data_IF_891676166894
#
_entry.id   IF_891676166894
#
_cell.length_a   1.000
_cell.length_b   1.000
_cell.length_c   1.000
_cell.angle_alpha   90.00
_cell.angle_beta   90.00
_cell.angle_gamma   90.00
#
_symmetry.space_group_name_H-M   'P 1'
#
loop_
_entity.id
_entity.type
_entity.pdbx_description
1 polymer ?
#
# COMPACT_ATOMS: atom_id res chain seq x y z
N UNK A 1 -55.59 21.89 6.66
CA UNK A 1 -54.34 22.07 7.37
C UNK A 1 -53.63 20.43 7.33
N UNK A 2 -54.36 19.35 7.18
CA UNK A 2 -53.61 18.03 6.99
C UNK A 2 -52.63 17.46 6.10
N UNK A 3 -52.55 18.35 4.32
CA UNK A 3 -52.09 17.73 3.43
C UNK A 3 -50.54 18.11 3.39
N UNK A 4 -50.68 19.39 4.29
CA UNK A 4 -48.83 20.14 3.76
C UNK A 4 -48.14 19.03 5.30
N UNK A 5 -48.61 19.03 5.96
CA UNK A 5 -47.52 17.81 6.76
C UNK A 5 -46.80 16.41 6.28
N UNK A 6 -47.57 15.74 5.28
CA UNK A 6 -47.43 15.23 4.63
C UNK A 6 -45.96 15.24 3.82
N UNK A 7 -46.21 16.10 3.38
CA UNK A 7 -44.83 16.40 2.44
C UNK A 7 -43.61 16.83 3.13
N UNK A 8 -43.39 17.02 4.28
CA UNK A 8 -42.14 17.67 5.08
C UNK A 8 -42.06 16.27 5.45
N UNK A 9 -42.56 15.22 5.59
CA UNK A 9 -41.59 13.72 6.32
C UNK A 9 -41.15 13.10 5.18
N UNK A 10 -41.84 13.05 3.92
CA UNK A 10 -41.38 11.92 2.63
C UNK A 10 -40.46 12.43 2.10
N UNK A 11 -39.26 13.65 2.63
CA UNK A 11 -38.11 14.42 1.83
C UNK A 11 -37.09 14.61 3.30
N UNK A 12 -37.43 14.05 4.16
CA UNK A 12 -36.21 13.67 4.89
C UNK A 12 -35.62 12.31 4.94
N UNK A 13 -36.18 11.23 4.74
CA UNK A 13 -35.66 9.34 4.47
C UNK A 13 -34.88 9.34 2.90
N UNK A 14 -35.06 10.20 2.30
CA UNK A 14 -34.33 10.45 0.94
C UNK A 14 -32.66 10.57 1.88
N UNK A 15 -31.95 11.47 2.46
CA UNK A 15 -30.83 11.53 3.15
C UNK A 15 -29.80 10.51 3.60
N UNK A 16 -30.67 9.21 3.95
CA UNK A 16 -29.66 7.84 4.60
C UNK A 16 -29.80 6.99 3.24
N UNK A 17 -29.58 7.20 2.22
CA UNK A 17 -28.80 6.57 1.28
C UNK A 17 -27.31 6.38 1.61
N UNK A 18 -27.29 5.89 2.75
CA UNK A 18 -25.66 5.28 2.75
C UNK A 18 -25.20 5.05 1.64
N UNK A 19 -25.11 5.61 0.53
CA UNK A 19 -23.36 5.48 -0.33
C UNK A 19 -22.50 5.07 0.23
N UNK A 20 -22.61 3.04 0.42
CA UNK A 20 -21.40 2.56 0.66
C UNK A 20 -20.60 3.31 -0.09
N UNK A 21 -19.58 4.47 1.09
CA UNK A 21 -18.41 5.19 0.54
C UNK A 21 -17.47 4.19 0.39
N UNK A 22 -17.48 3.85 -0.96
CA UNK A 22 -15.97 2.92 -1.07
C UNK A 22 -14.78 3.72 -0.30
N UNK A 23 -14.33 3.36 0.66
CA UNK A 23 -13.35 3.94 1.75
C UNK A 23 -12.44 3.92 0.92
N UNK A 24 -11.62 4.96 0.31
CA UNK A 24 -10.59 4.80 -0.30
C UNK A 24 -9.27 4.30 0.32
N UNK A 25 -8.32 3.76 0.09
CA UNK A 25 -7.44 3.61 0.88
C UNK A 25 -6.82 4.73 1.37
N UNK A 26 -6.14 4.76 2.86
CA UNK A 26 -5.83 5.94 2.95
C UNK A 26 -4.34 6.79 3.05
N UNK A 27 -3.83 7.28 2.27
CA UNK A 27 -2.45 7.64 1.31
C UNK A 27 -1.14 7.56 2.56
N UNK A 28 -1.73 8.36 3.84
CA UNK A 28 -1.19 8.38 4.94
C UNK A 28 -0.43 6.96 5.26
N UNK A 29 -1.20 6.03 5.51
CA UNK A 29 -1.24 4.79 6.32
C UNK A 29 0.05 4.20 5.13
N UNK A 30 -0.22 3.97 3.83
CA UNK A 30 0.65 3.61 3.22
C UNK A 30 1.68 4.09 2.97
N UNK A 31 1.96 5.89 3.04
CA UNK A 31 3.33 6.10 2.85
C UNK A 31 4.23 5.90 4.49
N UNK A 32 3.45 5.76 5.60
CA UNK A 32 3.75 5.15 6.54
C UNK A 32 4.33 3.64 6.84
N UNK A 33 3.68 2.82 6.70
CA UNK A 33 3.92 1.48 5.86
C UNK A 33 5.94 1.45 5.02
N UNK A 34 5.63 2.32 3.87
CA UNK A 34 7.05 2.37 3.05
C UNK A 34 8.16 2.88 4.19
N UNK A 35 7.67 4.16 4.68
CA UNK A 35 9.07 4.63 5.77
C UNK A 35 9.28 3.65 6.47
N UNK A 36 8.46 3.10 6.82
CA UNK A 36 8.85 1.93 8.00
C UNK A 36 9.23 0.59 7.61
N UNK A 37 9.25 0.30 6.54
CA UNK A 37 10.13 -0.97 5.80
C UNK A 37 11.47 -0.38 5.54
N UNK A 38 11.69 0.98 4.95
CA UNK A 38 12.89 1.48 4.40
C UNK A 38 14.10 1.96 5.77
N UNK A 39 13.28 2.13 6.97
CA UNK A 39 13.74 2.52 8.26
C UNK A 39 14.10 0.76 8.79
N UNK A 40 12.96 -0.28 8.44
CA UNK A 40 13.56 -1.29 9.32
C UNK A 40 14.44 -1.66 8.20
N UNK A 41 14.86 -2.13 6.84
CA UNK A 41 15.46 -2.38 6.39
C UNK A 41 17.06 -1.72 6.42
N UNK A 42 17.23 -0.68 6.53
CA UNK A 42 18.56 -0.06 6.70
C UNK A 42 18.91 -0.28 8.37
N UNK A 43 18.14 -0.45 9.38
CA UNK A 43 18.66 -0.88 10.63
C UNK A 43 19.36 -2.58 10.39
N UNK A 44 18.71 -3.58 9.65
CA UNK A 44 19.15 -4.70 10.03
C UNK A 44 19.86 -4.76 8.47
N UNK A 45 19.89 -3.98 7.49
CA UNK A 45 21.21 -4.19 7.01
C UNK A 45 21.36 -2.95 5.60
N UNK A 46 22.18 -1.73 5.68
CA UNK A 46 21.87 -1.06 4.79
C UNK A 46 21.99 -1.49 3.42
N UNK A 47 21.01 -0.63 3.00
CA UNK A 47 20.27 -0.72 1.64
C UNK A 47 20.77 0.15 0.39
N UNK A 48 21.92 -0.31 -0.06
CA UNK A 48 22.23 0.63 -0.99
C UNK A 48 21.55 1.22 -2.10
N UNK A 49 20.83 2.42 -2.10
CA UNK A 49 19.96 3.10 -3.16
C UNK A 49 20.81 2.90 -4.60
N UNK A 50 21.56 2.53 -5.01
CA UNK A 50 22.19 2.94 -6.33
C UNK A 50 22.13 1.76 -6.62
N UNK A 51 22.39 0.45 -6.29
CA UNK A 51 22.11 -0.92 -6.60
C UNK A 51 20.55 -1.42 -6.34
N UNK A 52 19.80 -1.04 -5.80
CA UNK A 52 17.84 -1.27 -5.28
C UNK A 52 17.30 -0.37 -5.42
N UNK A 53 16.11 -1.06 -6.04
CA UNK A 53 14.42 -0.05 -6.28
C UNK A 53 13.98 -0.64 -5.74
N UNK A 54 13.02 -0.16 -4.62
CA UNK A 54 12.25 0.04 -3.65
C UNK A 54 11.00 -0.01 -4.71
N UNK A 55 10.18 -1.30 -4.79
CA UNK A 55 8.87 -2.03 -5.21
C UNK A 55 7.62 -1.56 -3.99
N UNK A 56 6.85 -0.80 -4.98
CA UNK A 56 5.13 -1.53 -3.80
C UNK A 56 4.31 -1.88 -5.12
N UNK A 57 3.58 -2.43 -4.13
CA UNK A 57 2.66 -3.26 -4.93
C UNK A 57 1.45 -3.31 -4.11
N UNK A 58 0.17 -2.92 -4.67
CA UNK A 58 -1.31 -3.02 -3.88
C UNK A 58 -2.46 -4.26 -5.15
N UNK A 59 -3.39 -4.92 -4.15
CA UNK A 59 -4.19 -5.86 -4.56
C UNK A 59 -5.42 -5.82 -3.77
N UNK A 60 -6.43 -5.31 -4.28
CA UNK A 60 -7.88 -5.93 -3.80
C UNK A 60 -7.90 -7.42 -3.72
N UNK A 61 -8.50 -7.72 -2.09
CA UNK A 61 -8.70 -9.32 -1.78
C UNK A 61 -10.63 -9.02 -2.50
N UNK A 62 -10.73 -9.29 -3.46
CA UNK A 62 -11.97 -9.37 -4.09
C UNK A 62 -12.89 -10.20 -3.47
N UNK A 63 -14.47 -9.54 -3.36
CA UNK A 63 -14.99 -10.23 -2.62
C UNK A 63 -15.39 -10.18 -0.49
N UNK A 64 -14.10 -9.27 -0.32
CA UNK A 64 -13.99 -9.52 1.42
C UNK A 64 -13.57 -8.17 1.75
N UNK A 65 -13.75 -6.91 0.86
CA UNK A 65 -13.43 -5.35 0.97
C UNK A 65 -11.61 -5.23 1.75
N UNK A 66 -11.08 -5.69 1.42
CA UNK A 66 -10.09 -5.55 1.76
C UNK A 66 -8.65 -5.40 0.70
N UNK A 67 -7.68 -5.34 1.14
CA UNK A 67 -6.52 -5.21 0.50
C UNK A 67 -5.32 -5.44 0.99
N UNK A 68 -3.91 -6.08 -0.26
CA UNK A 68 -2.76 -6.16 1.02
C UNK A 68 -1.90 -4.79 0.07
N UNK A 69 -0.95 -5.00 0.99
CA UNK A 69 0.26 -3.99 0.09
C UNK A 69 1.34 -4.79 0.54
N UNK A 70 2.16 -4.81 -0.73
CA UNK A 70 3.72 -5.19 -0.51
C UNK A 70 5.00 -4.05 -0.85
N UNK A 71 5.80 -4.34 -0.04
CA UNK A 71 6.85 -3.65 -0.13
C UNK A 71 8.17 -4.04 0.22
N UNK A 72 9.35 -3.81 -1.05
CA UNK A 72 10.56 -4.56 -1.05
C UNK A 72 11.13 -4.51 -1.75
N UNK A 73 12.52 -4.37 -1.30
CA UNK A 73 13.60 -4.26 -2.30
C UNK A 73 14.15 -5.33 -3.00
N UNK A 74 14.74 -4.44 -4.26
CA UNK A 74 14.99 -5.56 -5.27
C UNK A 74 15.98 -4.78 -6.39
N UNK A 75 17.27 -5.54 -6.46
CA UNK A 75 18.13 -4.96 -7.91
C UNK A 75 17.91 -5.20 -9.00
N UNK A 76 17.72 -4.33 -9.49
CA UNK A 76 17.17 -4.45 -11.06
C UNK A 76 18.24 -5.43 -11.36
N UNK A 77 19.10 -6.01 -11.79
CA UNK A 77 19.86 -7.18 -12.54
C UNK A 77 18.91 -8.47 -11.86
N UNK A 78 18.34 -8.53 -11.11
CA UNK A 78 17.76 -9.66 -10.78
C UNK A 78 15.60 -9.01 -11.18
N UNK A 79 15.57 -7.76 -11.52
CA UNK A 79 14.07 -7.83 -12.20
C UNK A 79 13.96 -8.02 -13.68
N UNK A 80 12.51 -8.46 -13.64
CA UNK A 80 12.16 -8.77 -15.09
C UNK A 80 10.35 -9.01 -15.01
N UNK A 81 10.02 -8.39 -15.92
CA UNK A 81 8.18 -8.15 -16.21
C UNK A 81 7.36 -7.16 -15.75
N UNK A 82 8.48 -6.33 -14.79
CA UNK A 82 7.63 -5.75 -13.83
C UNK A 82 6.62 -4.38 -14.74
N UNK A 83 6.19 -4.45 -14.69
CA UNK A 83 4.78 -3.18 -15.51
C UNK A 83 4.70 -1.98 -14.41
N UNK A 84 5.43 -0.99 -15.06
CA UNK A 84 5.65 0.72 -14.66
C UNK A 84 6.03 1.66 -15.74
N UNK A 85 5.40 2.57 -15.49
CA UNK A 85 5.44 4.49 -16.57
C UNK A 85 6.23 5.13 -15.58
N UNK A 86 6.05 5.04 -14.42
CA UNK A 86 6.80 6.06 -13.59
C UNK A 86 7.88 5.34 -12.38
N UNK A 87 8.71 6.34 -12.44
CA UNK A 87 9.81 6.43 -11.09
C UNK A 87 9.61 7.63 -10.23
N UNK A 88 9.58 7.44 -9.22
CA UNK A 88 9.63 7.96 -7.84
C UNK A 88 10.47 8.10 -7.28
N UNK A 89 11.11 9.32 -6.55
CA UNK A 89 12.04 9.30 -5.17
C UNK A 89 11.64 9.93 -4.12
N UNK A 90 12.02 8.70 -2.87
CA UNK A 90 11.59 9.10 -1.52
C UNK A 90 12.97 8.73 -0.78
N UNK A 91 13.21 10.06 -0.11
CA UNK A 91 15.06 9.80 0.51
C UNK A 91 15.88 9.62 -0.37
N UNK A 92 16.44 8.73 -0.32
CA UNK A 92 17.62 8.40 -1.50
C UNK A 92 17.12 7.78 -2.50
N UNK A 93 15.66 6.79 -1.93
CA UNK A 93 15.73 5.55 -3.00
C UNK A 93 14.50 5.76 -4.43
N UNK A 94 15.28 5.40 -5.20
CA UNK A 94 14.35 5.37 -6.63
C UNK A 94 12.97 4.27 -6.14
N UNK A 95 11.64 4.37 -6.29
CA UNK A 95 10.84 3.58 -6.23
C UNK A 95 9.45 3.42 -7.36
N UNK A 96 9.27 2.30 -7.94
CA UNK A 96 8.19 1.77 -8.87
C UNK A 96 7.15 1.27 -8.05
N UNK A 97 5.99 1.58 -8.94
CA UNK A 97 4.52 1.28 -8.47
C UNK A 97 4.33 -0.15 -9.45
N UNK A 98 3.92 -1.26 -8.67
CA UNK A 98 3.80 -2.51 -10.06
C UNK A 98 2.52 -2.14 -10.45
N UNK A 99 2.20 -1.58 -11.48
CA UNK A 99 1.17 -1.23 -12.43
C UNK A 99 0.44 -2.92 -12.62
N UNK A 100 1.08 -4.18 -12.56
CA UNK A 100 0.58 -4.96 -13.33
C UNK A 100 -0.71 -5.35 -11.85
N UNK A 101 -1.34 -4.86 -10.75
CA UNK A 101 -1.83 -5.04 -9.49
C UNK A 101 -2.90 -4.20 -9.62
N UNK A 102 -4.38 -4.82 -8.91
CA UNK A 102 -5.69 -4.00 -9.69
C UNK A 102 -5.31 -2.38 -8.23
N UNK A 103 -4.80 -2.12 -7.52
CA UNK A 103 -4.69 -0.43 -7.08
C UNK A 103 -3.86 -0.24 -7.59
N UNK A 104 -3.16 -0.08 -8.79
CA UNK A 104 -2.11 0.57 -9.23
C UNK A 104 -2.92 1.99 -8.88
N UNK A 105 -4.20 2.26 -8.95
CA UNK A 105 -4.82 3.76 -9.53
C UNK A 105 -4.94 4.79 -7.96
N UNK A 106 -4.65 3.85 -6.87
CA UNK A 106 -4.71 3.67 -5.44
C UNK A 106 -3.03 4.38 -5.08
N UNK A 107 -2.71 3.42 -5.65
CA UNK A 107 -0.93 4.00 -5.70
C UNK A 107 -0.49 5.30 -5.65
N UNK A 108 -1.28 5.17 -7.02
CA UNK A 108 -0.56 6.84 -8.16
C UNK A 108 -1.21 7.54 -7.02
N UNK A 109 -2.47 7.64 -6.46
CA UNK A 109 -2.59 8.85 -5.72
C UNK A 109 -1.30 8.87 -4.55
N UNK A 110 -1.40 7.93 -3.52
CA UNK A 110 -0.48 8.39 -2.63
C UNK A 110 1.32 8.87 -3.44
N UNK A 111 1.55 8.71 -4.31
CA UNK A 111 2.36 8.91 -4.70
C UNK A 111 2.24 10.44 -5.84
N UNK A 112 1.30 10.77 -5.70
CA UNK A 112 1.01 12.26 -6.32
C UNK A 112 1.66 13.35 -5.66
N UNK A 113 2.27 13.66 -4.78
CA UNK A 113 3.01 14.92 -4.07
C UNK A 113 4.54 14.11 -3.74
N UNK A 114 4.82 12.93 -4.03
CA UNK A 114 6.51 12.36 -4.14
C UNK A 114 7.13 12.71 -5.76
N UNK A 115 8.28 13.22 -5.78
CA UNK A 115 8.65 13.65 -6.77
C UNK A 115 9.10 12.74 -7.53
N UNK A 116 9.03 12.85 -8.60
CA UNK A 116 9.04 12.25 -9.81
C UNK A 116 10.26 12.40 -10.64
N UNK A 117 10.64 11.39 -10.74
CA UNK A 117 11.92 11.42 -11.28
C UNK A 117 12.89 10.72 -13.29
N UNK A 118 13.46 11.39 -14.15
CA UNK A 118 13.74 10.38 -15.23
C UNK A 118 13.50 8.45 -15.36
N UNK A 119 12.46 8.43 -16.31
CA UNK A 119 12.64 7.29 -16.16
C UNK A 119 13.34 6.23 -16.82
N UNK A 120 13.94 5.46 -15.87
CA UNK A 120 15.09 4.12 -16.29
C UNK A 120 14.63 2.77 -16.27
N UNK A 121 14.88 1.86 -16.85
CA UNK A 121 14.25 0.44 -17.23
C UNK A 121 15.00 -0.10 -16.26
N UNK A 122 14.15 -0.55 -15.24
CA UNK A 122 14.92 -1.37 -14.31
C UNK A 122 14.77 -2.93 -14.09
N UNK A 123 14.11 -3.17 -15.61
CA UNK A 123 13.72 -4.87 -15.69
C UNK A 123 15.22 -5.19 -16.57
N UNK A 124 16.41 -5.59 -15.77
CA UNK A 124 17.25 -5.85 -16.93
C UNK A 124 17.52 -7.20 -16.81
N UNK A 125 16.86 -8.12 -15.67
CA UNK A 125 17.15 -9.51 -16.20
C UNK A 125 16.85 -10.25 -17.08
N UNK A 126 17.77 -10.95 -17.70
CA UNK A 126 17.19 -11.72 -19.09
C UNK A 126 16.47 -13.28 -18.85
N UNK A 127 16.28 -13.31 -17.33
CA UNK A 127 15.13 -14.52 -17.35
C UNK A 127 14.60 -14.24 -16.04
N UNK A 128 13.03 -14.57 -15.92
CA UNK A 128 12.50 -14.54 -14.46
C UNK A 128 13.32 -14.79 -13.60
N UNK A 129 13.42 -14.57 -12.33
CA UNK A 129 14.41 -15.08 -11.09
C UNK A 129 13.38 -15.21 -10.09
N UNK A 130 13.14 -16.12 -9.96
CA UNK A 130 12.47 -16.32 -8.30
C UNK A 130 13.47 -16.55 -7.11
N UNK A 131 13.53 -15.57 -5.92
CA UNK A 131 14.43 -15.29 -5.03
C UNK A 131 13.35 -14.60 -4.26
N UNK A 132 13.43 -15.64 -2.92
CA UNK A 132 12.70 -14.71 -1.85
C UNK A 132 13.47 -13.63 -1.15
N UNK A 133 12.86 -12.67 -1.51
CA UNK A 133 12.79 -11.20 -1.30
C UNK A 133 12.39 -11.21 0.39
N UNK A 134 13.25 -10.08 0.91
CA UNK A 134 12.75 -9.81 2.15
C UNK A 134 11.82 -8.94 2.21
N UNK A 135 10.50 -8.85 1.94
CA UNK A 135 9.38 -8.41 1.50
C UNK A 135 8.49 -8.51 3.07
N UNK A 136 8.23 -7.14 2.80
CA UNK A 136 6.80 -6.93 4.03
C UNK A 136 5.76 -6.89 2.70
N UNK A 137 4.39 -7.98 3.53
CA UNK A 137 3.26 -7.72 2.83
C UNK A 137 2.22 -7.81 3.92
N UNK A 138 1.54 -6.56 4.07
CA UNK A 138 0.37 -6.53 5.21
C UNK A 138 -1.03 -6.64 4.47
N UNK A 139 -1.61 -6.97 5.28
CA UNK A 139 -3.06 -7.12 4.86
C UNK A 139 -4.26 -6.15 5.48
N UNK A 140 -4.95 -5.24 4.95
CA UNK A 140 -5.89 -4.23 5.50
C UNK A 140 -7.24 -4.50 5.23
N UNK A 141 -8.23 -4.10 6.17
CA UNK A 141 -9.34 -3.89 5.97
C UNK A 141 -9.82 -2.84 5.48
N UNK A 142 -11.28 -2.39 5.03
CA UNK A 142 -11.68 -1.26 4.49
C UNK A 142 -11.24 -0.20 5.72
N UNK A 143 -11.10 0.22 6.48
CA UNK A 143 -10.54 0.69 7.88
C UNK A 143 -9.41 1.41 7.21
N UNK A 144 -8.33 0.54 6.60
CA UNK A 144 -7.13 1.22 7.15
C UNK A 144 -6.49 0.13 7.76
N UNK A 145 -6.93 -0.44 8.91
CA UNK A 145 -6.56 -1.24 10.03
C UNK A 145 -5.76 -2.23 9.41
N UNK A 146 -4.42 -2.84 9.80
CA UNK A 146 -3.62 -3.91 9.80
C UNK A 146 -4.72 -5.14 10.35
N UNK A 147 -4.42 -6.13 9.50
CA UNK A 147 -5.16 -7.74 10.29
C UNK A 147 -4.19 -8.54 9.70
N UNK A 148 -3.14 -8.21 8.78
CA UNK A 148 -2.33 -9.60 8.77
C UNK A 148 -0.95 -9.04 8.61
N UNK A 149 0.17 -9.72 9.01
CA UNK A 149 1.45 -9.20 8.89
C UNK A 149 2.16 -10.14 8.04
N UNK A 150 3.32 -10.35 7.19
CA UNK A 150 4.11 -11.34 6.54
C UNK A 150 5.29 -10.86 6.32
N UNK A 151 6.37 -11.25 6.75
CA UNK A 151 6.72 -12.49 7.29
C UNK A 151 6.40 -12.87 8.59
N UNK A 152 5.16 -13.88 9.09
CA UNK A 152 4.60 -13.76 10.58
C UNK A 152 5.80 -14.13 11.54
N UNK A 153 6.92 -14.35 11.35
CA UNK A 153 8.03 -14.72 12.31
C UNK A 153 8.70 -13.41 13.03
N UNK A 154 8.31 -12.25 11.78
CA UNK A 154 8.65 -10.61 12.23
C UNK A 154 7.75 -10.45 12.59
N UNK A 155 6.21 -10.57 12.61
CA UNK A 155 4.91 -9.76 12.65
C UNK A 155 5.48 -8.77 13.63
N UNK A 156 5.30 -9.11 15.38
CA UNK A 156 5.67 -8.47 16.42
C UNK A 156 6.33 -7.31 16.25
N UNK A 157 7.11 -7.60 15.68
CA UNK A 157 8.22 -6.31 15.37
C UNK A 157 7.64 -5.22 14.44
N UNK A 158 7.37 -6.00 13.66
CA UNK A 158 6.92 -4.82 12.25
C UNK A 158 5.61 -4.27 12.93
N UNK A 159 4.55 -5.25 13.38
CA UNK A 159 3.19 -4.40 14.17
C UNK A 159 4.28 -2.97 15.21
N UNK A 160 4.91 -3.46 16.19
CA UNK A 160 5.45 -2.70 16.92
C UNK A 160 6.10 -1.29 16.37
N UNK A 161 6.63 -1.25 15.12
CA UNK A 161 7.53 -0.33 13.91
C UNK A 161 6.06 0.24 13.71
N UNK A 162 5.14 -0.34 13.22
CA UNK A 162 3.88 0.63 12.67
C UNK A 162 2.99 0.95 13.46
N UNK A 163 2.56 0.68 15.07
CA UNK A 163 2.19 1.57 15.76
C UNK A 163 2.75 2.50 16.14
N UNK A 164 4.20 2.44 16.32
CA UNK A 164 4.84 3.84 16.75
C UNK A 164 4.54 4.79 16.02
N UNK A 165 4.52 4.26 14.12
CA UNK A 165 4.30 5.29 13.31
C UNK A 165 2.67 5.95 13.34
N UNK A 166 1.80 4.88 13.79
CA UNK A 166 0.37 5.67 14.06
C UNK A 166 -0.57 4.67 13.36
N UNK A 167 -0.06 4.14 12.84
CA UNK A 167 -0.57 2.96 11.91
C UNK A 167 -1.63 1.68 12.61
N UNK A 168 -2.60 1.89 12.87
CA UNK A 168 -3.85 0.59 13.20
C UNK A 168 -3.53 -0.65 12.82
N UNK A 169 -4.18 -1.39 14.22
CA UNK A 169 -4.17 -2.79 14.05
C UNK A 169 -5.71 -3.17 14.65
N UNK A 170 -6.44 -3.89 13.67
CA UNK A 170 -7.61 -4.19 13.66
C UNK A 170 -7.54 -5.36 14.99
N UNK A 171 -9.03 -5.16 15.90
CA UNK A 171 -9.20 -6.16 16.87
C UNK A 171 -9.42 -7.77 16.16
N UNK A 172 -9.52 -8.14 14.88
CA UNK A 172 -9.51 -9.16 14.26
C UNK A 172 -8.17 -9.46 13.30
N UNK A 173 -6.76 -8.83 14.14
CA UNK A 173 -5.38 -8.94 13.83
C UNK A 173 -5.00 -10.96 14.33
N UNK A 174 -4.68 -11.39 13.12
CA UNK A 174 -4.06 -12.14 12.86
C UNK A 174 -2.48 -12.46 13.50
N UNK A 175 -2.22 -13.22 14.42
CA UNK A 175 -0.64 -13.58 15.13
C UNK A 175 -0.45 -14.77 14.06
#
# INVERSE_FOLDING_TARGET
MKTKLIFILGTILILFSCKAQDKKIDPKVVMQVIESYIDFKNKEHYVDANDNILIVGANKIQKENKYWLNVYFLNPELMSGFKYTKVYKLYNYRIIIDEALDETIMLKNVFKNIQEVHYENFNLASYSFSYNTSMWLLTFNYKNEVIQVSPQEKAEYIKNILEKKGVKFSKDYQK
#
